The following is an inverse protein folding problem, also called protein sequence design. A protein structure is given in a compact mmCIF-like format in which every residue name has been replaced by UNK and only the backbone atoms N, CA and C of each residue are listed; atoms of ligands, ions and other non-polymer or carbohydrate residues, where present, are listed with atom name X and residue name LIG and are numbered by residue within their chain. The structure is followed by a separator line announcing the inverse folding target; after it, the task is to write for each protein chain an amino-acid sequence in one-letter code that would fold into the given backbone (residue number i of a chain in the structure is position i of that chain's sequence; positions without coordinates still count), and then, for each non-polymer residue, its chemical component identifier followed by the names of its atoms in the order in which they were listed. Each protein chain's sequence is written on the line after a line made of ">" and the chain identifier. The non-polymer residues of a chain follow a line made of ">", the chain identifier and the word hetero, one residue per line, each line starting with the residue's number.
data_IF_282993741886
#
_entry.id   IF_282993741886
#
_cell.length_a   1.000
_cell.length_b   1.000
_cell.length_c   1.000
_cell.angle_alpha   90.00
_cell.angle_beta   90.00
_cell.angle_gamma   90.00
#
_symmetry.space_group_name_H-M   'P 1'
#
loop_
_entity.id
_entity.type
_entity.pdbx_description
1 polymer ?
#
# COMPACT_ATOMS: atom_id res chain seq x y z
N UNK A 1 -95.31 -26.49 -52.00
CA UNK A 1 -94.48 -26.15 -51.51
C UNK A 1 -94.12 -26.30 -49.94
N UNK A 2 -94.14 -27.52 -49.28
CA UNK A 2 -93.77 -28.33 -48.38
C UNK A 2 -92.44 -28.75 -48.26
N UNK A 3 -91.50 -28.74 -49.42
CA UNK A 3 -90.34 -30.04 -48.90
C UNK A 3 -88.86 -29.29 -48.48
N UNK A 4 -88.95 -27.87 -49.27
CA UNK A 4 -87.93 -26.95 -48.60
C UNK A 4 -87.83 -26.69 -46.99
N UNK A 5 -88.90 -26.54 -46.21
CA UNK A 5 -89.43 -26.14 -45.21
C UNK A 5 -88.78 -27.39 -44.48
N UNK A 6 -89.28 -28.57 -44.51
CA UNK A 6 -88.45 -30.14 -43.72
C UNK A 6 -87.43 -30.41 -44.15
N UNK A 7 -87.02 -30.25 -44.70
CA UNK A 7 -85.11 -30.31 -45.39
C UNK A 7 -84.36 -29.32 -44.56
N UNK A 8 -84.97 -28.35 -43.99
CA UNK A 8 -84.45 -26.77 -43.01
C UNK A 8 -84.55 -27.37 -41.72
N UNK A 9 -85.25 -27.97 -41.25
CA UNK A 9 -86.06 -28.54 -40.06
C UNK A 9 -85.28 -29.71 -39.59
N UNK A 10 -85.12 -30.34 -40.62
CA UNK A 10 -84.30 -31.74 -40.53
C UNK A 10 -82.70 -31.05 -40.12
N UNK A 11 -81.87 -30.42 -41.46
CA UNK A 11 -80.71 -30.07 -41.34
C UNK A 11 -80.48 -29.12 -39.85
N UNK A 12 -81.35 -28.17 -39.35
CA UNK A 12 -81.30 -27.83 -38.09
C UNK A 12 -81.13 -29.02 -36.91
N UNK A 13 -81.94 -29.48 -36.76
CA UNK A 13 -81.91 -30.79 -36.20
C UNK A 13 -80.75 -31.88 -36.24
N UNK A 14 -80.15 -32.00 -36.79
CA UNK A 14 -78.61 -32.71 -37.45
C UNK A 14 -77.73 -31.61 -36.67
N UNK A 15 -77.88 -30.55 -36.85
CA UNK A 15 -76.74 -29.41 -36.24
C UNK A 15 -76.74 -29.32 -34.93
N UNK A 16 -78.10 -29.59 -34.16
CA UNK A 16 -78.69 -29.89 -32.60
C UNK A 16 -77.93 -31.13 -31.79
N UNK A 17 -77.74 -32.13 -33.10
CA UNK A 17 -77.96 -33.48 -32.75
C UNK A 17 -76.24 -33.75 -32.77
N UNK A 18 -74.99 -32.80 -33.12
CA UNK A 18 -73.64 -33.21 -33.73
C UNK A 18 -73.68 -33.35 -34.30
N UNK A 19 -74.48 -33.78 -35.48
CA UNK A 19 -74.16 -34.14 -36.94
C UNK A 19 -73.49 -32.82 -37.87
N UNK A 20 -72.32 -32.54 -38.16
CA UNK A 20 -71.95 -31.38 -38.73
C UNK A 20 -72.21 -31.82 -40.07
N UNK A 21 -72.97 -31.71 -41.03
CA UNK A 21 -73.26 -31.81 -42.07
C UNK A 21 -71.95 -31.49 -42.79
N UNK A 22 -71.82 -31.35 -44.28
CA UNK A 22 -70.33 -31.38 -45.25
C UNK A 22 -70.30 -30.29 -45.20
N UNK A 23 -70.30 -29.04 -45.36
CA UNK A 23 -70.14 -27.74 -45.20
C UNK A 23 -69.72 -27.14 -43.59
N UNK A 24 -70.16 -27.71 -42.61
CA UNK A 24 -69.38 -27.30 -41.07
C UNK A 24 -68.38 -28.59 -40.77
N UNK A 25 -68.14 -29.24 -41.72
CA UNK A 25 -66.67 -29.96 -41.68
C UNK A 25 -65.87 -29.51 -42.14
N UNK A 26 -66.03 -28.07 -42.95
CA UNK A 26 -64.54 -27.67 -43.73
C UNK A 26 -64.13 -26.57 -43.15
N UNK A 27 -65.41 -26.07 -42.45
CA UNK A 27 -65.22 -24.80 -41.68
C UNK A 27 -64.49 -25.12 -40.08
N UNK A 28 -64.96 -26.15 -39.73
CA UNK A 28 -64.36 -26.64 -38.63
C UNK A 28 -63.07 -27.37 -38.95
N UNK A 29 -62.81 -28.15 -40.09
CA UNK A 29 -61.16 -27.98 -40.19
C UNK A 29 -60.40 -26.81 -40.15
N UNK A 30 -60.88 -25.75 -40.86
CA UNK A 30 -60.08 -24.26 -40.90
C UNK A 30 -59.81 -23.85 -39.84
N UNK A 31 -60.61 -23.62 -38.88
CA UNK A 31 -60.51 -23.36 -37.70
C UNK A 31 -59.69 -24.35 -36.56
N UNK A 32 -60.05 -25.35 -36.95
CA UNK A 32 -59.17 -26.50 -35.66
C UNK A 32 -57.62 -26.14 -36.21
N UNK A 33 -57.57 -26.02 -37.86
CA UNK A 33 -55.74 -25.96 -38.38
C UNK A 33 -54.98 -24.25 -38.22
N UNK A 34 -56.12 -23.35 -37.71
CA UNK A 34 -55.95 -22.11 -37.26
C UNK A 34 -55.74 -21.91 -35.84
N UNK A 35 -56.24 -22.75 -35.09
CA UNK A 35 -56.40 -22.89 -33.59
C UNK A 35 -54.64 -23.58 -33.59
N UNK A 36 -54.56 -24.86 -34.59
CA UNK A 36 -53.30 -25.33 -33.95
C UNK A 36 -52.23 -24.40 -34.49
N UNK A 37 -52.01 -23.77 -35.54
CA UNK A 37 -50.91 -22.73 -36.31
C UNK A 37 -50.62 -21.71 -34.75
N UNK A 38 -51.71 -21.05 -34.61
CA UNK A 38 -51.76 -20.25 -32.97
C UNK A 38 -50.84 -20.64 -31.99
N UNK A 39 -51.27 -22.07 -31.38
CA UNK A 39 -50.77 -22.92 -30.37
C UNK A 39 -49.56 -22.82 -30.39
N UNK A 40 -49.01 -23.26 -31.98
CA UNK A 40 -47.40 -23.38 -32.19
C UNK A 40 -46.98 -21.88 -31.95
N UNK A 41 -47.15 -21.50 -32.88
CA UNK A 41 -47.06 -20.32 -32.70
C UNK A 41 -46.87 -19.58 -31.40
N UNK A 42 -47.58 -20.08 -30.33
CA UNK A 42 -47.50 -19.47 -28.92
C UNK A 42 -46.44 -20.38 -28.12
N UNK A 43 -46.50 -21.52 -28.51
CA UNK A 43 -45.35 -22.65 -27.73
C UNK A 43 -43.77 -22.10 -28.46
N UNK A 44 -43.75 -21.50 -29.93
CA UNK A 44 -42.58 -21.25 -30.14
C UNK A 44 -42.06 -20.01 -29.74
N UNK A 45 -43.13 -18.77 -29.12
CA UNK A 45 -43.06 -17.81 -28.36
C UNK A 45 -42.51 -17.58 -26.74
N UNK A 46 -43.27 -19.13 -26.67
CA UNK A 46 -42.44 -19.18 -25.16
C UNK A 46 -41.62 -20.00 -25.11
N UNK A 47 -41.39 -20.82 -25.97
CA UNK A 47 -39.62 -21.20 -26.20
C UNK A 47 -38.79 -20.15 -26.22
N UNK A 48 -38.75 -19.41 -26.91
CA UNK A 48 -38.07 -17.89 -26.93
C UNK A 48 -38.00 -17.36 -25.49
N UNK A 49 -39.13 -16.79 -24.95
CA UNK A 49 -39.00 -16.08 -23.51
C UNK A 49 -38.17 -16.86 -22.63
N UNK A 50 -38.45 -18.30 -22.85
CA UNK A 50 -38.01 -18.79 -21.13
C UNK A 50 -36.57 -18.83 -21.66
N UNK A 51 -36.01 -19.16 -23.09
CA UNK A 51 -34.49 -19.09 -23.08
C UNK A 51 -34.00 -17.82 -23.10
N UNK A 52 -34.41 -16.88 -23.17
CA UNK A 52 -34.06 -15.21 -23.25
C UNK A 52 -34.08 -15.07 -21.65
N UNK A 53 -35.38 -15.38 -20.91
CA UNK A 53 -34.84 -15.65 -19.25
C UNK A 53 -34.23 -16.52 -18.65
N UNK A 54 -33.65 -17.54 -19.23
CA UNK A 54 -32.52 -18.35 -18.69
C UNK A 54 -31.17 -17.68 -19.07
N UNK A 55 -30.96 -17.20 -19.86
CA UNK A 55 -30.00 -17.02 -19.96
C UNK A 55 -29.16 -15.11 -19.49
N UNK A 56 -30.69 -14.54 -19.76
CA UNK A 56 -30.64 -13.45 -18.47
C UNK A 56 -30.54 -13.96 -17.10
N UNK A 57 -30.74 -15.40 -16.31
CA UNK A 57 -30.61 -15.74 -15.35
C UNK A 57 -29.01 -16.25 -15.09
N UNK A 58 -28.61 -17.05 -16.19
CA UNK A 58 -27.21 -17.60 -16.47
C UNK A 58 -26.21 -16.42 -16.60
N UNK A 59 -26.59 -14.78 -16.41
CA UNK A 59 -25.52 -13.28 -16.80
C UNK A 59 -25.71 -13.17 -15.24
N UNK A 60 -26.62 -12.96 -14.65
CA UNK A 60 -26.67 -12.18 -13.36
C UNK A 60 -26.15 -13.36 -12.24
N UNK A 61 -26.15 -14.39 -12.30
CA UNK A 61 -25.38 -15.27 -10.76
C UNK A 61 -24.10 -15.15 -10.97
N UNK A 62 -23.16 -14.86 -11.78
CA UNK A 62 -21.85 -14.57 -12.02
C UNK A 62 -21.79 -13.54 -11.67
N UNK A 63 -22.26 -12.14 -11.46
CA UNK A 63 -22.48 -11.24 -11.29
C UNK A 63 -23.28 -10.95 -9.87
N UNK A 64 -23.67 -11.26 -9.34
CA UNK A 64 -24.06 -11.69 -8.02
C UNK A 64 -23.15 -12.27 -6.97
N UNK A 65 -22.27 -13.15 -7.61
CA UNK A 65 -21.14 -13.83 -7.12
C UNK A 65 -19.79 -12.84 -6.84
N UNK A 66 -19.55 -12.40 -8.26
CA UNK A 66 -18.14 -11.18 -7.96
C UNK A 66 -18.93 -9.70 -7.21
N UNK A 67 -20.05 -9.42 -7.12
CA UNK A 67 -20.21 -8.23 -6.33
C UNK A 67 -19.91 -8.09 -4.91
N UNK A 68 -20.06 -8.93 -4.02
CA UNK A 68 -19.53 -9.24 -2.72
C UNK A 68 -18.00 -9.40 -2.77
N UNK A 69 -17.46 -10.08 -3.83
CA UNK A 69 -15.93 -10.18 -3.62
C UNK A 69 -15.01 -8.88 -4.28
N UNK A 70 -15.83 -7.82 -4.66
CA UNK A 70 -15.95 -6.48 -5.41
C UNK A 70 -15.36 -5.54 -4.13
N UNK A 71 -16.85 -5.68 -3.70
CA UNK A 71 -16.97 -5.38 -2.12
C UNK A 71 -16.28 -5.36 -0.79
N UNK A 72 -15.89 -6.72 -0.52
CA UNK A 72 -14.73 -6.90 0.34
C UNK A 72 -13.49 -6.34 -0.08
N UNK A 73 -12.98 -6.27 -1.52
CA UNK A 73 -11.84 -5.85 -1.86
C UNK A 73 -11.87 -3.99 -1.72
N UNK A 74 -13.25 -4.03 -2.02
CA UNK A 74 -12.93 -1.83 -1.79
C UNK A 74 -13.03 -1.63 -0.56
N UNK A 75 -13.55 -2.46 0.85
CA UNK A 75 -13.28 -2.14 1.61
C UNK A 75 -12.41 -2.20 2.51
N UNK A 76 -11.24 -3.19 2.04
CA UNK A 76 -10.11 -3.91 2.50
C UNK A 76 -8.97 -2.59 1.89
N UNK A 77 -9.30 -2.03 0.87
CA UNK A 77 -8.66 -0.62 0.45
C UNK A 77 -8.86 0.37 0.91
N UNK A 78 -10.34 0.84 1.39
CA UNK A 78 -10.50 1.92 2.45
C UNK A 78 -10.10 1.98 3.54
N UNK A 79 -9.75 0.59 4.13
CA UNK A 79 -9.05 0.44 5.70
C UNK A 79 -7.77 0.35 5.44
N UNK A 80 -7.04 0.06 4.47
CA UNK A 80 -5.99 0.35 3.81
C UNK A 80 -5.35 1.95 3.79
N UNK A 81 -6.38 2.39 2.94
CA UNK A 81 -6.08 4.10 2.99
C UNK A 81 -6.41 4.61 4.29
N UNK A 82 -7.37 4.44 5.18
CA UNK A 82 -8.04 4.60 6.18
C UNK A 82 -6.46 5.00 7.15
N UNK A 83 -5.39 4.18 6.84
CA UNK A 83 -4.00 3.89 8.03
C UNK A 83 -2.79 4.51 7.14
N UNK A 84 -3.33 4.80 6.34
CA UNK A 84 -2.03 5.86 5.73
C UNK A 84 -1.84 7.59 6.38
N UNK A 85 -2.69 8.01 7.02
CA UNK A 85 -3.01 9.51 7.73
C UNK A 85 -1.51 8.78 9.00
N UNK A 86 -1.64 8.11 9.88
CA UNK A 86 -1.20 7.31 11.10
C UNK A 86 0.51 6.89 10.69
N UNK A 87 0.86 6.68 9.46
CA UNK A 87 1.91 6.44 8.87
C UNK A 87 2.19 7.50 8.66
N UNK A 88 1.88 8.59 8.21
CA UNK A 88 2.39 10.12 7.83
C UNK A 88 3.01 10.43 8.62
N UNK A 89 2.53 10.22 9.83
CA UNK A 89 2.39 11.12 11.40
C UNK A 89 3.75 10.36 12.00
N UNK A 90 3.88 8.94 11.86
CA UNK A 90 4.78 8.62 12.75
C UNK A 90 6.09 8.96 11.64
N UNK A 91 5.87 8.74 10.24
CA UNK A 91 7.33 8.96 9.66
C UNK A 91 7.65 10.23 9.69
N UNK A 92 6.81 11.33 10.08
CA UNK A 92 7.06 12.99 10.26
C UNK A 92 7.74 12.87 11.79
N UNK A 93 7.67 12.33 12.75
CA UNK A 93 7.91 12.31 14.13
C UNK A 93 9.01 11.59 13.87
N UNK A 94 8.97 10.53 13.09
CA UNK A 94 10.85 10.10 13.41
C UNK A 94 11.84 11.16 12.44
N UNK A 95 11.67 11.37 11.54
CA UNK A 95 12.35 12.51 10.91
C UNK A 95 12.61 13.75 11.67
N UNK A 96 11.98 13.81 12.27
CA UNK A 96 12.21 15.34 13.27
C UNK A 96 12.95 14.60 14.29
N UNK A 97 12.91 13.27 15.07
CA UNK A 97 13.83 13.15 15.80
C UNK A 97 15.19 12.52 15.67
N UNK A 98 14.99 12.11 14.16
CA UNK A 98 16.65 11.92 13.32
C UNK A 98 17.27 13.36 13.27
N UNK A 99 16.42 14.38 12.79
CA UNK A 99 17.02 15.90 12.69
C UNK A 99 17.36 16.16 13.94
N UNK A 100 16.73 16.07 15.08
CA UNK A 100 17.18 16.49 16.37
C UNK A 100 18.37 16.06 16.89
N UNK A 101 18.27 14.46 16.45
CA UNK A 101 19.41 13.38 16.67
C UNK A 101 21.28 13.88 16.02
N UNK A 102 20.84 14.40 14.71
CA UNK A 102 21.86 14.93 14.10
C UNK A 102 22.75 16.02 14.23
N UNK A 103 21.66 17.08 15.24
CA UNK A 103 21.82 18.28 15.20
C UNK A 103 22.86 17.99 16.45
N UNK A 104 22.14 17.09 17.75
CA UNK A 104 22.64 16.87 18.96
C UNK A 104 24.35 15.94 18.64
N UNK A 105 24.58 15.68 17.76
CA UNK A 105 25.40 14.87 17.54
C UNK A 105 26.80 15.87 16.43
N UNK A 106 26.37 16.83 15.91
CA UNK A 106 27.17 18.20 15.34
C UNK A 106 27.47 18.99 17.12
N UNK A 107 26.76 18.62 17.36
CA UNK A 107 26.91 19.75 18.49
C UNK A 107 28.20 19.00 19.35
N UNK A 108 27.85 17.69 19.54
CA UNK A 108 28.92 17.14 20.50
C UNK A 108 30.30 16.78 19.66
N UNK A 109 30.12 16.97 18.55
CA UNK A 109 31.11 17.08 17.41
C UNK A 109 32.29 17.99 17.71
N UNK A 110 31.20 19.41 17.69
CA UNK A 110 32.08 20.92 17.88
C UNK A 110 32.96 20.57 19.01
N UNK A 111 31.91 20.47 20.46
CA UNK A 111 32.29 20.44 21.85
C UNK A 111 33.34 19.42 22.27
N UNK A 112 33.86 18.12 21.46
CA UNK A 112 35.01 17.39 21.56
C UNK A 112 36.34 18.09 20.66
N UNK A 113 35.79 18.32 19.76
CA UNK A 113 37.28 19.22 19.04
C UNK A 113 37.65 20.56 19.54
N UNK A 114 36.63 21.14 19.91
CA UNK A 114 37.09 22.30 21.23
C UNK A 114 37.96 22.02 22.12
N UNK A 115 37.50 20.92 22.95
CA UNK A 115 38.26 20.10 24.13
C UNK A 115 39.36 19.41 24.04
N UNK A 116 39.70 18.53 22.61
CA UNK A 116 40.81 18.13 21.94
C UNK A 116 41.74 19.53 21.63
N UNK A 117 41.32 20.34 21.46
CA UNK A 117 42.18 21.81 21.02
C UNK A 117 42.62 22.35 22.36
N UNK A 118 42.22 22.83 23.00
CA UNK A 118 42.53 23.18 24.67
C UNK A 118 43.15 22.39 24.93
N UNK A 119 42.96 20.94 25.30
CA UNK A 119 43.76 20.14 25.90
C UNK A 119 45.00 19.86 25.11
N UNK A 120 45.43 20.08 23.25
CA UNK A 120 46.53 20.06 22.65
C UNK A 120 47.14 21.54 23.37
N UNK A 121 46.10 22.67 23.25
CA UNK A 121 47.29 23.71 24.46
C UNK A 121 47.67 23.86 25.21
N UNK A 122 46.99 23.29 25.83
CA UNK A 122 47.99 22.88 27.35
C UNK A 122 48.99 22.24 27.57
N UNK A 123 49.17 21.43 26.20
CA UNK A 123 50.17 20.32 26.03
C UNK A 123 51.64 20.93 25.81
N UNK A 124 52.71 20.88 26.50
CA UNK A 124 54.17 21.81 26.11
C UNK A 124 54.91 20.22 26.04
N UNK A 125 55.10 20.87 24.37
CA UNK A 125 56.37 20.13 23.47
C UNK A 125 57.21 20.00 23.15
N UNK A 126 58.29 19.83 23.79
CA UNK A 126 59.56 19.81 23.56
C UNK A 126 60.67 18.69 22.42
N UNK A 127 60.80 19.17 21.77
CA UNK A 127 61.46 18.63 19.97
C UNK A 127 63.27 18.37 20.48
N UNK A 128 63.55 17.14 20.18
CA UNK A 128 64.70 16.93 19.83
C UNK A 128 65.41 16.48 21.33
N UNK A 129 64.78 16.51 22.48
CA UNK A 129 64.99 16.17 23.92
C UNK A 129 64.67 14.54 24.02
N UNK A 130 65.48 13.44 24.07
CA UNK A 130 65.33 12.02 24.55
C UNK A 130 64.05 11.98 25.52
N UNK A 131 62.85 11.35 25.70
CA UNK A 131 62.20 10.66 26.74
C UNK A 131 63.33 9.99 27.85
N UNK A 132 63.18 10.54 29.04
CA UNK A 132 63.46 9.96 30.00
C UNK A 132 62.73 8.74 30.84
N UNK A 133 62.64 7.20 31.11
CA UNK A 133 62.15 7.11 32.48
C UNK A 133 61.92 7.56 33.44
N UNK A 134 61.28 9.05 34.14
CA UNK A 134 61.11 9.57 34.92
C UNK A 134 59.87 10.06 35.56
N UNK A 135 59.57 10.36 36.68
CA UNK A 135 58.59 10.82 37.33
C UNK A 135 58.10 11.83 37.16
N UNK A 136 56.80 12.52 36.78
CA UNK A 136 55.77 13.81 36.62
C UNK A 136 56.71 14.89 36.73
N UNK A 137 57.23 14.55 38.12
CA UNK A 137 58.05 15.54 39.57
C UNK A 137 59.56 16.49 38.24
N UNK A 138 60.36 15.23 37.56
CA UNK A 138 61.06 15.30 37.39
C UNK A 138 60.93 15.66 36.00
N UNK A 139 60.37 15.50 35.03
CA UNK A 139 59.69 16.22 34.19
C UNK A 139 59.48 17.33 33.99
N UNK A 140 58.77 17.87 35.18
CA UNK A 140 58.38 19.63 35.36
C UNK A 140 59.16 19.99 35.34
N UNK A 141 60.17 19.54 36.98
CA UNK A 141 61.17 20.48 36.82
C UNK A 141 62.30 20.71 36.07
N UNK A 142 62.70 19.94 35.41
CA UNK A 142 63.89 19.74 34.02
C UNK A 142 62.89 20.49 32.95
N UNK A 143 61.61 20.76 32.49
CA UNK A 143 61.06 21.40 31.84
C UNK A 143 61.21 22.71 32.14
N UNK A 144 60.83 23.53 33.70
CA UNK A 144 60.96 25.08 34.48
C UNK A 144 61.92 25.19 34.10
N UNK A 145 63.08 24.55 34.79
CA UNK A 145 64.28 24.97 34.38
C UNK A 145 64.81 25.46 32.72
N UNK A 146 64.67 24.28 32.08
CA UNK A 146 65.10 24.79 30.39
C UNK A 146 64.23 26.08 30.12
N UNK A 147 62.68 26.18 30.55
CA UNK A 147 62.66 27.50 30.07
C UNK A 147 63.02 28.60 30.92
N UNK A 148 63.42 28.72 31.76
CA UNK A 148 63.76 29.85 32.14
C UNK A 148 65.77 29.83 32.26
N UNK A 149 66.22 28.62 31.59
CA UNK A 149 67.60 28.96 31.40
C UNK A 149 67.82 29.58 29.98
N UNK A 150 67.11 29.26 28.92
CA UNK A 150 67.34 29.21 27.77
C UNK A 150 66.20 30.31 27.07
N UNK A 151 65.02 30.15 27.72
CA UNK A 151 63.82 30.98 26.72
C UNK A 151 63.37 32.07 27.97
N UNK A 152 63.86 32.13 28.77
CA UNK A 152 63.81 33.21 29.95
C UNK A 152 62.40 33.52 30.47
N UNK A 153 61.67 32.41 30.49
CA UNK A 153 60.15 32.10 30.74
C UNK A 153 59.90 31.50 32.38
N UNK A 154 59.93 32.05 33.40
CA UNK A 154 59.37 31.40 34.58
C UNK A 154 57.76 30.89 34.81
N UNK A 155 57.94 29.85 34.17
CA UNK A 155 56.63 28.87 34.62
C UNK A 155 56.06 28.47 35.66
N UNK A 156 54.74 28.68 36.22
CA UNK A 156 54.46 28.67 37.45
C UNK A 156 53.78 27.00 37.46
N UNK A 157 54.11 26.64 38.70
CA UNK A 157 53.71 25.17 38.92
C UNK A 157 52.34 25.36 38.24
N UNK A 158 51.44 24.53 38.17
CA UNK A 158 50.18 24.47 37.65
C UNK A 158 49.62 24.76 36.28
N UNK A 159 50.47 25.67 35.50
CA UNK A 159 50.39 26.60 34.53
C UNK A 159 50.67 25.35 33.41
N UNK A 160 51.35 24.00 33.49
CA UNK A 160 51.45 23.38 32.19
C UNK A 160 50.53 21.90 33.16
N UNK A 161 49.65 21.29 32.05
CA UNK A 161 49.09 20.38 32.72
C UNK A 161 49.68 19.05 32.45
N UNK A 162 50.22 18.97 31.42
CA UNK A 162 51.43 17.91 30.54
C UNK A 162 52.58 18.45 30.05
N UNK A 163 53.50 17.72 29.65
CA UNK A 163 54.90 18.22 29.03
C UNK A 163 55.21 16.93 28.12
N UNK A 164 55.33 16.86 27.54
CA UNK A 164 55.95 15.30 26.55
C UNK A 164 57.19 16.08 25.79
N UNK A 165 58.76 15.11 26.13
CA UNK A 165 59.68 15.69 25.24
C UNK A 165 59.63 14.50 23.78
N UNK A 166 59.84 15.13 22.98
CA UNK A 166 59.94 14.54 21.48
C UNK A 166 61.49 14.49 21.22
N UNK A 167 61.69 13.08 21.14
CA UNK A 167 63.33 12.81 20.82
C UNK A 167 63.02 13.30 19.24
N UNK A 168 64.51 13.51 18.43
CA UNK A 168 64.61 13.78 17.29
C UNK A 168 64.10 12.27 16.15
N UNK A 169 63.32 12.82 15.70
CA UNK A 169 62.86 11.82 14.41
C UNK A 169 64.25 11.40 13.80
N UNK A 170 64.34 10.23 13.78
CA UNK A 170 65.70 9.94 12.97
C UNK A 170 64.84 9.61 11.71
N UNK A 171 65.39 9.98 10.10
CA UNK A 171 65.03 9.99 9.24
C UNK A 171 64.70 9.13 8.69
N UNK A 172 64.67 7.81 9.41
CA UNK A 172 64.55 6.64 8.75
C UNK A 172 63.35 5.37 9.61
N UNK A 173 62.42 5.48 9.15
CA UNK A 173 61.24 4.14 9.71
C UNK A 173 60.32 4.51 9.16
#
# INVERSE_FOLDING_TARGET
>A
MNTFTYANIVLKLLLLSGDPGPTTRSTNRQTDQTIHALLTKLDEGQARVLSALKTINDRLTPTEETLPHLKTRITKSEEMCASIPELFFSVRALTKSSTDSTIQLSNMEGRLNDAEDRSRQCDLLFYGILAKEETWADSEGFVANICKKHIEINLVPNDIERAHRIGNVQPDK
#
